data_IF_180009541396
#
_entry.id   IF_180009541396
#
_cell.length_a   1.000
_cell.length_b   1.000
_cell.length_c   1.000
_cell.angle_alpha   90.00
_cell.angle_beta   90.00
_cell.angle_gamma   90.00
#
_symmetry.space_group_name_H-M   'P 1'
#
loop_
_entity.id
_entity.type
_entity.pdbx_description
1 polymer ?
#
# COMPACT_ATOMS: atom_id res chain seq x y z
N UNK A 1 39.05 -46.26 -37.31
CA UNK A 1 37.89 -46.26 -38.19
C UNK A 1 36.79 -46.55 -37.18
N UNK A 2 36.14 -44.97 -37.04
CA UNK A 2 34.83 -44.76 -35.85
C UNK A 2 34.06 -46.23 -35.73
N UNK A 3 33.62 -46.67 -34.46
CA UNK A 3 32.00 -47.24 -33.94
C UNK A 3 32.46 -46.64 -32.27
N UNK A 4 31.77 -45.77 -32.17
CA UNK A 4 31.20 -45.56 -30.73
C UNK A 4 30.16 -46.57 -30.03
N UNK A 5 30.37 -46.93 -28.76
CA UNK A 5 29.39 -47.81 -28.21
C UNK A 5 29.38 -47.01 -27.23
N UNK A 6 27.80 -46.78 -26.49
CA UNK A 6 27.72 -46.72 -24.95
C UNK A 6 28.29 -47.36 -23.68
N UNK A 7 28.31 -46.25 -22.78
CA UNK A 7 28.49 -46.35 -21.58
C UNK A 7 27.42 -45.65 -21.07
N UNK A 8 26.59 -46.27 -20.63
CA UNK A 8 25.48 -45.85 -19.92
C UNK A 8 25.87 -45.72 -18.60
N UNK A 9 26.28 -44.54 -17.92
CA UNK A 9 26.71 -44.50 -16.29
C UNK A 9 25.56 -44.07 -15.66
N UNK A 10 24.79 -44.85 -15.02
CA UNK A 10 23.76 -44.88 -13.91
C UNK A 10 23.78 -43.57 -12.78
N UNK A 11 24.11 -42.41 -13.24
CA UNK A 11 23.94 -41.37 -11.78
C UNK A 11 22.69 -41.84 -11.29
N UNK A 12 21.79 -42.50 -11.09
CA UNK A 12 20.59 -42.39 -10.07
C UNK A 12 20.68 -41.17 -9.08
N UNK A 13 19.58 -40.07 -9.69
CA UNK A 13 19.51 -38.65 -9.08
C UNK A 13 18.24 -39.18 -7.55
N UNK A 14 19.55 -39.10 -6.48
CA UNK A 14 18.96 -38.73 -5.37
C UNK A 14 18.41 -37.60 -4.91
N UNK A 15 17.19 -37.30 -5.75
CA UNK A 15 16.22 -36.07 -5.84
C UNK A 15 14.89 -36.62 -4.89
N UNK A 16 14.84 -37.35 -4.54
CA UNK A 16 13.47 -38.11 -4.17
C UNK A 16 13.22 -37.73 -2.84
N UNK A 17 14.26 -37.33 -1.84
CA UNK A 17 13.83 -37.59 -0.48
C UNK A 17 14.16 -36.21 0.15
N UNK A 18 14.05 -35.02 0.11
CA UNK A 18 13.76 -33.48 0.39
C UNK A 18 12.26 -33.23 0.19
N UNK A 19 11.46 -34.13 -0.50
CA UNK A 19 9.75 -33.31 -0.65
C UNK A 19 9.11 -34.65 0.64
N UNK A 20 9.40 -35.64 0.90
CA UNK A 20 8.90 -36.51 2.13
C UNK A 20 9.31 -36.01 3.43
N UNK A 21 9.48 -34.76 3.58
CA UNK A 21 9.64 -34.34 5.32
C UNK A 21 8.95 -33.20 5.09
N UNK A 22 8.40 -32.23 4.53
CA UNK A 22 6.96 -31.83 4.49
C UNK A 22 5.92 -32.03 4.81
N UNK A 23 5.58 -31.92 6.15
CA UNK A 23 4.26 -32.95 6.72
C UNK A 23 3.04 -31.55 5.64
N UNK A 24 1.72 -32.08 5.67
CA UNK A 24 0.77 -30.99 5.09
C UNK A 24 0.80 -29.84 5.61
N UNK A 25 0.59 -28.37 5.01
CA UNK A 25 0.40 -27.64 5.58
C UNK A 25 -0.95 -27.66 6.47
N UNK A 26 -0.49 -26.93 7.68
CA UNK A 26 -1.82 -27.01 8.51
C UNK A 26 -2.53 -26.43 8.21
N UNK A 27 -4.10 -26.74 8.22
CA UNK A 27 -5.45 -25.88 7.90
C UNK A 27 -5.43 -25.02 9.00
N UNK A 28 -6.12 -23.59 8.98
CA UNK A 28 -6.17 -22.35 9.41
C UNK A 28 -6.56 -22.55 10.94
N UNK A 29 -7.56 -23.17 10.82
CA UNK A 29 -7.95 -23.66 12.71
C UNK A 29 -7.04 -24.07 13.16
N UNK A 30 -5.63 -24.63 12.97
CA UNK A 30 -4.20 -25.25 13.32
C UNK A 30 -3.48 -24.57 13.86
N UNK A 31 -3.47 -23.18 13.27
CA UNK A 31 -2.14 -22.41 13.28
C UNK A 31 -2.42 -21.73 14.99
N UNK A 32 -1.38 -22.18 15.40
CA UNK A 32 -0.95 -21.54 16.78
C UNK A 32 -0.90 -19.92 16.17
N UNK A 33 -2.00 -19.31 16.79
CA UNK A 33 -1.33 -17.62 16.90
C UNK A 33 -0.53 -16.90 18.11
N UNK A 34 0.94 -16.83 17.71
CA UNK A 34 1.64 -16.75 18.70
C UNK A 34 2.08 -15.02 18.65
N UNK A 35 1.18 -14.12 18.88
CA UNK A 35 1.15 -12.46 18.79
C UNK A 35 2.12 -12.65 20.28
N UNK A 36 2.68 -11.37 20.02
CA UNK A 36 3.70 -11.15 21.46
C UNK A 36 2.24 -9.70 21.62
N UNK A 37 2.66 -9.60 23.24
CA UNK A 37 1.84 -8.14 24.08
C UNK A 37 2.09 -7.25 24.00
N UNK A 38 4.09 -7.36 23.77
CA UNK A 38 4.50 -6.01 23.67
C UNK A 38 4.47 -5.36 21.86
N UNK A 39 4.04 -4.22 21.79
CA UNK A 39 4.36 -3.52 20.50
C UNK A 39 4.97 -2.36 20.24
N UNK A 40 5.86 -1.69 19.61
CA UNK A 40 6.42 -2.74 18.16
C UNK A 40 6.87 -4.13 18.63
N UNK A 41 6.91 -4.80 17.97
CA UNK A 41 7.21 -6.15 17.60
C UNK A 41 7.74 -7.09 16.30
N UNK A 42 7.59 -5.97 15.21
CA UNK A 42 7.66 -6.69 13.80
C UNK A 42 9.09 -6.89 13.19
N UNK A 43 9.59 -5.51 12.43
CA UNK A 43 10.45 -4.63 12.15
C UNK A 43 11.26 -3.93 13.43
N UNK A 44 10.48 -3.25 14.41
CA UNK A 44 10.88 -3.13 15.49
C UNK A 44 10.73 -3.12 16.28
N UNK A 45 11.63 -2.84 17.61
CA UNK A 45 11.33 -3.58 19.12
C UNK A 45 10.51 -2.18 20.05
N UNK A 46 10.10 -2.36 21.23
CA UNK A 46 9.94 -0.88 22.09
C UNK A 46 11.42 -0.76 22.76
N UNK A 47 12.72 -1.59 22.72
CA UNK A 47 14.42 -1.06 23.10
C UNK A 47 14.35 -0.40 21.94
N UNK A 48 14.44 -0.31 20.53
CA UNK A 48 15.06 0.17 19.76
C UNK A 48 14.38 1.92 19.16
N UNK A 49 12.83 1.95 19.67
CA UNK A 49 11.87 2.93 20.02
C UNK A 49 12.98 3.65 21.31
N UNK A 50 12.94 3.37 22.25
CA UNK A 50 14.01 3.78 23.46
C UNK A 50 15.44 4.41 23.31
N UNK A 51 15.86 3.64 22.12
CA UNK A 51 17.23 4.07 21.82
C UNK A 51 17.09 4.76 20.95
N UNK A 52 16.27 5.10 20.26
CA UNK A 52 16.07 6.03 19.25
C UNK A 52 15.94 7.54 19.68
N UNK A 53 14.86 7.49 20.90
CA UNK A 53 14.89 8.62 21.95
C UNK A 53 16.30 9.02 22.42
N UNK A 54 16.77 8.53 23.04
CA UNK A 54 17.96 8.73 23.38
C UNK A 54 19.08 9.00 22.69
N UNK A 55 19.26 8.28 21.48
CA UNK A 55 19.73 9.13 20.72
C UNK A 55 19.39 10.55 20.28
N UNK A 56 18.27 10.83 19.77
CA UNK A 56 17.76 12.39 19.70
C UNK A 56 17.79 12.73 20.80
N UNK A 57 18.07 12.94 22.31
CA UNK A 57 18.71 13.78 22.82
C UNK A 57 20.04 13.90 23.23
N UNK A 58 21.14 12.90 22.62
CA UNK A 58 22.61 12.80 22.35
C UNK A 58 22.88 13.81 21.33
N UNK A 59 22.38 13.21 20.11
CA UNK A 59 22.99 13.11 18.58
C UNK A 59 22.24 14.10 17.61
N UNK A 60 23.09 15.89 17.19
CA UNK A 60 22.55 16.30 16.48
C UNK A 60 21.82 15.82 14.92
N UNK A 61 22.37 14.80 14.63
CA UNK A 61 21.92 14.17 13.64
C UNK A 61 20.80 13.12 13.71
N UNK A 62 20.64 12.98 14.58
CA UNK A 62 19.29 12.14 15.31
C UNK A 62 18.15 12.94 15.35
N UNK A 63 18.28 14.74 15.85
CA UNK A 63 17.42 15.49 15.90
C UNK A 63 16.60 15.95 14.74
N UNK A 64 17.86 16.46 14.15
CA UNK A 64 17.58 16.23 12.57
C UNK A 64 16.28 15.06 12.09
N UNK A 65 16.78 13.97 12.12
CA UNK A 65 16.24 13.21 11.46
C UNK A 65 14.33 13.10 11.90
N UNK A 66 14.51 12.91 13.17
CA UNK A 66 13.23 13.07 14.02
C UNK A 66 12.72 14.23 13.52
N UNK A 67 12.98 15.50 13.16
CA UNK A 67 12.31 16.71 13.10
C UNK A 67 11.67 16.77 11.58
N UNK A 68 12.72 15.69 10.67
CA UNK A 68 12.28 15.34 9.22
C UNK A 68 10.66 14.54 9.34
N UNK A 69 11.18 13.44 10.07
CA UNK A 69 9.93 12.53 10.48
C UNK A 69 8.72 13.62 10.80
N UNK A 70 8.66 14.78 11.76
CA UNK A 70 7.73 15.48 12.39
C UNK A 70 6.95 16.27 11.32
N UNK A 71 8.14 17.20 10.68
CA UNK A 71 7.72 17.60 9.72
C UNK A 71 6.75 16.97 8.44
N UNK A 72 7.35 15.58 8.00
CA UNK A 72 6.54 15.22 7.23
C UNK A 72 4.93 14.72 7.68
N UNK A 73 5.29 14.39 8.71
CA UNK A 73 4.51 13.85 9.65
C UNK A 73 2.99 14.94 9.73
N UNK A 74 3.29 16.00 9.81
CA UNK A 74 2.71 17.71 10.27
C UNK A 74 1.74 17.86 8.85
N UNK A 75 2.21 17.47 7.61
CA UNK A 75 1.87 18.05 6.07
C UNK A 75 0.58 16.94 6.38
N UNK A 76 0.34 16.18 6.94
CA UNK A 76 -0.68 15.36 6.71
C UNK A 76 -1.78 15.41 7.76
N UNK A 77 -1.43 16.43 8.99
CA UNK A 77 -2.44 17.12 10.00
C UNK A 77 -2.96 18.53 9.21
N UNK A 78 -2.58 18.78 8.80
CA UNK A 78 -3.28 20.34 8.29
C UNK A 78 -4.56 20.44 8.05
N UNK A 79 -5.01 19.43 7.27
CA UNK A 79 -6.32 19.39 6.53
C UNK A 79 -7.37 18.30 7.73
N UNK A 80 -8.83 18.52 8.00
CA UNK A 80 -9.25 17.42 9.02
C UNK A 80 -9.54 16.04 7.95
N UNK A 81 -9.79 15.31 9.15
CA UNK A 81 -10.35 13.84 8.97
C UNK A 81 -11.42 13.85 7.39
N UNK A 82 -11.93 14.40 7.43
CA UNK A 82 -13.17 14.99 6.27
C UNK A 82 -12.37 14.90 5.02
N UNK A 83 -11.74 15.97 5.10
CA UNK A 83 -10.73 16.24 4.19
C UNK A 83 -10.46 14.93 2.81
N UNK A 84 -9.34 14.22 3.92
CA UNK A 84 -9.02 12.92 3.67
C UNK A 84 -9.70 11.92 2.88
N UNK A 85 -10.71 11.79 3.67
CA UNK A 85 -12.21 10.81 3.52
C UNK A 85 -12.70 11.13 1.92
N UNK A 86 -12.80 11.91 2.04
CA UNK A 86 -13.48 12.38 0.83
C UNK A 86 -12.38 12.00 -0.35
N UNK A 87 -11.64 11.71 -0.40
CA UNK A 87 -10.56 12.06 -1.54
C UNK A 87 -10.33 9.86 -1.78
N UNK A 88 -10.88 9.38 -0.53
CA UNK A 88 -10.90 7.59 -0.42
C UNK A 88 -11.60 7.00 -1.77
N UNK A 89 -11.08 6.35 -2.56
CA UNK A 89 -11.54 5.69 -3.57
C UNK A 89 -13.18 4.82 -3.38
N UNK A 90 -13.48 4.65 -3.93
CA UNK A 90 -15.25 3.63 -3.93
C UNK A 90 -14.47 2.28 -4.15
N UNK A 91 -15.13 1.31 -2.79
CA UNK A 91 -15.05 -0.01 -2.92
C UNK A 91 -15.20 -0.65 -4.58
N UNK A 92 -14.15 -1.58 -5.02
CA UNK A 92 -14.11 -1.97 -6.14
C UNK A 92 -13.81 -0.81 -7.54
N UNK A 93 -13.01 0.16 -6.95
CA UNK A 93 -12.34 1.23 -8.32
C UNK A 93 -11.47 1.21 -9.01
N UNK A 94 -11.43 1.52 -10.19
CA UNK A 94 -10.59 1.50 -10.95
C UNK A 94 -8.78 2.10 -10.50
N UNK A 95 -7.91 1.21 -10.70
CA UNK A 95 -6.75 1.66 -10.27
C UNK A 95 -5.82 1.46 -11.36
N UNK A 96 -5.28 2.17 -12.01
CA UNK A 96 -4.24 2.34 -13.27
C UNK A 96 -3.00 2.84 -12.98
N UNK A 97 -1.62 2.26 -13.77
CA UNK A 97 -0.34 2.78 -14.21
C UNK A 97 -0.52 4.40 -14.64
N UNK A 98 -1.34 4.22 -15.72
CA UNK A 98 -1.34 5.38 -16.62
C UNK A 98 -0.41 4.61 -17.67
N UNK A 99 -0.41 3.60 -18.61
CA UNK A 99 0.75 2.80 -19.02
C UNK A 99 0.01 3.51 -20.76
N UNK A 100 -0.96 4.02 -21.21
CA UNK A 100 -1.78 4.29 -21.87
C UNK A 100 -1.26 6.12 -22.48
N UNK A 101 -0.85 6.91 -21.82
CA UNK A 101 -0.66 7.94 -21.61
C UNK A 101 -1.36 9.15 -22.19
N UNK A 102 -0.71 10.51 -22.10
CA UNK A 102 -1.78 11.17 -22.89
C UNK A 102 -2.67 10.92 -24.52
N UNK A 103 -3.82 10.91 -24.55
CA UNK A 103 -4.58 10.45 -25.41
C UNK A 103 -3.53 11.57 -26.78
N UNK A 104 -3.28 12.65 -26.66
CA UNK A 104 -2.86 13.31 -27.89
C UNK A 104 -1.19 13.10 -27.93
N UNK A 105 -0.55 12.91 -26.90
CA UNK A 105 0.99 13.07 -27.01
C UNK A 105 1.44 11.98 -26.69
N UNK A 106 0.73 10.90 -26.16
CA UNK A 106 1.19 9.90 -25.87
C UNK A 106 2.27 9.49 -24.65
N UNK A 107 2.47 11.33 -23.56
CA UNK A 107 3.21 11.08 -23.02
C UNK A 107 2.65 10.34 -21.83
N UNK A 108 3.40 9.99 -20.58
CA UNK A 108 3.31 9.76 -19.53
C UNK A 108 2.68 11.05 -18.56
N UNK A 109 1.49 10.94 -17.53
CA UNK A 109 1.29 12.01 -16.64
C UNK A 109 2.56 12.05 -15.28
N UNK A 110 3.42 12.65 -15.70
CA UNK A 110 4.84 12.57 -14.86
C UNK A 110 5.51 11.56 -14.00
N UNK A 111 4.36 10.45 -13.96
CA UNK A 111 5.30 9.18 -13.20
C UNK A 111 3.95 8.08 -13.02
N UNK A 112 4.25 7.08 -12.56
CA UNK A 112 3.51 6.13 -11.66
C UNK A 112 2.98 6.35 -10.22
N UNK A 113 2.12 5.58 -9.68
CA UNK A 113 1.65 6.04 -8.23
C UNK A 113 2.11 7.47 -7.91
N UNK A 114 2.64 7.10 -6.24
CA UNK A 114 3.19 8.71 -6.27
C UNK A 114 3.39 9.74 -6.91
N UNK A 115 4.53 9.29 -8.07
CA UNK A 115 4.99 10.25 -9.06
C UNK A 115 3.88 10.66 -9.90
N UNK A 116 2.72 10.23 -9.99
CA UNK A 116 2.06 10.84 -11.03
C UNK A 116 1.61 12.51 -11.05
N UNK A 117 1.31 13.23 -11.69
CA UNK A 117 1.19 14.55 -11.58
C UNK A 117 -0.28 14.93 -10.86
N UNK A 118 -0.44 14.17 -10.01
CA UNK A 118 -1.76 14.60 -9.45
C UNK A 118 -1.63 15.57 -8.28
N UNK A 119 -2.59 15.89 -7.53
CA UNK A 119 -2.50 17.25 -6.38
C UNK A 119 -4.17 16.72 -5.82
N UNK A 120 -4.14 17.18 -4.29
CA UNK A 120 -4.76 17.22 -3.39
C UNK A 120 -5.88 17.88 -3.87
N UNK A 121 -5.77 19.25 -4.61
CA UNK A 121 -6.68 20.44 -4.91
C UNK A 121 -6.95 20.16 -6.14
N UNK A 122 -7.22 19.02 -6.86
CA UNK A 122 -7.69 18.76 -8.04
C UNK A 122 -8.33 17.36 -7.96
N UNK A 123 -8.99 16.75 -7.12
CA UNK A 123 -9.26 15.35 -6.87
C UNK A 123 -9.99 14.85 -7.96
N UNK A 124 -9.71 13.45 -8.32
CA UNK A 124 -10.29 12.72 -9.49
C UNK A 124 -9.77 12.66 -10.81
N UNK A 125 -8.74 13.99 -10.57
CA UNK A 125 -7.74 14.71 -11.79
C UNK A 125 -6.28 14.15 -11.83
N UNK A 126 -5.90 13.75 -12.94
CA UNK A 126 -4.23 13.56 -13.53
C UNK A 126 -3.84 14.96 -14.89
N UNK A 127 -2.57 15.04 -14.37
CA UNK A 127 -2.70 16.63 -15.30
C UNK A 127 -1.45 15.93 -16.33
N UNK A 128 -1.13 16.65 -17.64
CA UNK A 128 -0.14 16.26 -18.64
C UNK A 128 0.86 16.99 -18.01
N UNK A 129 2.11 16.98 -19.50
CA UNK A 129 3.61 18.22 -19.05
C UNK A 129 3.10 19.61 -19.63
N UNK A 130 2.44 19.59 -20.12
CA UNK A 130 1.79 21.25 -20.08
C UNK A 130 0.54 21.70 -19.80
N UNK A 131 0.57 21.20 -18.68
CA UNK A 131 -0.47 21.59 -17.64
C UNK A 131 -1.71 21.26 -17.78
N UNK A 132 -2.64 20.98 -19.06
CA UNK A 132 -4.05 20.06 -18.87
C UNK A 132 -4.48 19.08 -18.32
N UNK A 133 -5.66 19.52 -17.26
CA UNK A 133 -6.32 18.20 -16.68
C UNK A 133 -7.20 17.15 -17.22
N UNK A 134 -7.07 16.02 -16.48
CA UNK A 134 -7.75 14.96 -17.14
C UNK A 134 -8.30 13.91 -16.12
N UNK A 135 -9.56 13.69 -16.54
CA UNK A 135 -10.61 14.03 -17.61
C UNK A 135 -11.37 15.29 -17.46
N UNK A 136 -11.33 15.68 -19.05
CA UNK A 136 -11.93 16.53 -18.97
C UNK A 136 -12.81 16.29 -20.57
N UNK A 137 -13.34 17.70 -20.83
CA UNK A 137 -14.98 17.12 -21.86
C UNK A 137 -14.14 16.77 -23.17
N UNK A 138 -13.41 16.93 -23.57
CA UNK A 138 -12.57 16.07 -24.61
C UNK A 138 -12.46 14.58 -24.57
N UNK A 139 -11.88 14.15 -23.27
CA UNK A 139 -11.10 12.68 -22.85
C UNK A 139 -12.18 12.14 -21.67
N UNK A 140 -13.59 11.94 -21.53
CA UNK A 140 -14.45 11.90 -20.83
C UNK A 140 -13.98 10.55 -19.72
N UNK A 141 -13.55 10.45 -18.54
CA UNK A 141 -13.63 9.32 -18.33
C UNK A 141 -14.43 9.45 -16.08
N UNK A 142 -15.32 8.74 -16.34
CA UNK A 142 -16.11 8.51 -15.22
C UNK A 142 -16.11 7.74 -13.61
N UNK A 143 -14.77 7.05 -14.22
CA UNK A 143 -14.04 5.89 -13.39
C UNK A 143 -13.81 4.67 -13.50
N UNK A 144 -14.19 4.68 -15.16
CA UNK A 144 -14.00 3.22 -15.75
C UNK A 144 -12.77 3.18 -16.84
N UNK A 145 -12.73 4.82 -17.64
CA UNK A 145 -11.79 4.87 -18.27
C UNK A 145 -11.99 5.59 -19.36
N UNK A 146 -11.19 6.49 -20.14
CA UNK A 146 -12.01 7.04 -21.43
C UNK A 146 -11.61 5.95 -22.68
N UNK A 147 -12.39 5.43 -23.70
CA UNK A 147 -12.10 4.69 -24.28
C UNK A 147 -11.83 5.51 -26.20
N UNK A 148 -10.30 5.58 -26.49
CA UNK A 148 -10.34 6.43 -27.18
C UNK A 148 -10.90 5.47 -28.33
N UNK A 149 -10.95 6.35 -29.90
CA UNK A 149 -11.22 5.75 -31.45
C UNK A 149 -10.28 4.90 -31.92
N UNK A 150 -8.78 4.75 -31.67
CA UNK A 150 -8.04 3.44 -31.69
C UNK A 150 -8.61 2.08 -30.73
N UNK A 151 -9.02 2.37 -29.91
CA UNK A 151 -9.62 1.04 -28.93
C UNK A 151 -8.79 1.13 -27.62
N UNK A 152 -7.73 1.92 -27.31
CA UNK A 152 -7.17 2.45 -26.29
C UNK A 152 -7.70 2.41 -25.27
N UNK A 153 -7.85 2.40 -23.88
CA UNK A 153 -8.55 2.75 -22.67
C UNK A 153 -7.43 3.49 -21.81
N UNK A 154 -7.54 4.59 -21.84
CA UNK A 154 -7.35 5.68 -20.77
C UNK A 154 -7.66 5.65 -19.14
N UNK A 155 -7.14 5.35 -18.04
CA UNK A 155 -7.88 5.28 -16.82
C UNK A 155 -7.59 6.49 -15.95
N UNK A 156 -8.00 7.58 -16.39
CA UNK A 156 -7.30 9.10 -15.46
C UNK A 156 -7.59 9.57 -13.81
N UNK A 157 -8.90 8.37 -14.37
CA UNK A 157 -9.39 8.42 -12.17
C UNK A 157 -8.87 7.27 -11.82
N UNK A 158 -8.62 6.35 -12.60
CA UNK A 158 -7.73 5.08 -12.23
C UNK A 158 -6.28 5.46 -11.55
N UNK A 159 -5.57 6.56 -12.51
CA UNK A 159 -4.24 7.47 -12.34
C UNK A 159 -4.67 7.82 -10.50
N UNK A 160 -5.74 8.60 -10.34
CA UNK A 160 -5.90 9.24 -9.18
C UNK A 160 -6.02 8.85 -8.27
N UNK A 161 -6.67 7.34 -8.39
CA UNK A 161 -6.96 6.56 -7.37
C UNK A 161 -5.99 5.80 -6.97
N UNK A 162 -5.07 5.25 -7.93
CA UNK A 162 -3.38 4.71 -7.33
C UNK A 162 -2.61 5.65 -6.72
N UNK A 163 -2.69 6.96 -6.92
CA UNK A 163 -2.22 8.25 -6.48
C UNK A 163 -2.18 8.06 -4.91
N UNK A 164 -3.43 8.26 -4.73
CA UNK A 164 -4.34 8.37 -3.10
C UNK A 164 -3.58 7.49 -2.40
N UNK A 165 -3.61 6.05 -2.79
CA UNK A 165 -3.46 5.29 -2.09
C UNK A 165 -2.33 5.02 -1.65
N UNK A 166 -1.48 5.21 -2.65
CA UNK A 166 -0.01 5.12 -2.92
C UNK A 166 0.59 6.37 -2.11
N UNK A 167 0.86 7.43 -2.08
CA UNK A 167 0.37 8.67 -1.41
C UNK A 167 0.59 8.32 0.22
N UNK A 168 -0.83 7.53 0.31
CA UNK A 168 -1.04 7.31 1.88
C UNK A 168 -0.33 6.03 2.50
N UNK A 169 0.56 4.62 1.64
CA UNK A 169 0.67 3.82 2.23
C UNK A 169 2.32 3.88 2.16
N UNK A 170 2.68 5.29 1.36
CA UNK A 170 4.57 5.05 1.21
C UNK A 170 4.83 6.12 1.81
N UNK A 171 3.64 7.47 2.11
CA UNK A 171 4.47 8.90 2.43
C UNK A 171 3.27 9.22 3.87
N UNK A 172 1.85 8.93 4.02
CA UNK A 172 1.05 9.27 4.97
C UNK A 172 1.48 8.24 6.07
N UNK A 173 1.03 7.38 6.15
CA UNK A 173 1.28 5.96 7.55
C UNK A 173 2.71 5.83 7.79
N UNK A 174 3.91 5.63 7.08
CA UNK A 174 5.13 6.02 7.71
C UNK A 174 5.54 6.73 8.05
N UNK A 175 5.02 8.08 8.07
CA UNK A 175 5.62 9.17 8.92
C UNK A 175 4.20 9.53 9.97
N UNK A 176 3.29 9.23 9.63
CA UNK A 176 2.33 9.19 10.72
C UNK A 176 2.44 8.28 12.01
N UNK A 177 3.11 7.26 11.40
CA UNK A 177 3.34 5.76 12.90
C UNK A 177 4.43 6.42 13.23
N UNK A 178 5.49 7.00 12.62
CA UNK A 178 6.87 6.72 12.89
C UNK A 178 6.60 8.06 14.14
N UNK A 179 5.86 8.91 13.82
CA UNK A 179 5.87 10.40 14.51
C UNK A 179 5.07 10.17 15.93
N UNK A 180 4.25 9.09 15.75
CA UNK A 180 3.73 8.34 16.86
C UNK A 180 4.66 8.04 17.64
N UNK A 181 5.48 6.60 17.44
CA UNK A 181 6.43 5.75 17.80
C UNK A 181 7.28 7.09 19.18
N UNK A 182 7.74 8.02 18.00
CA UNK A 182 8.88 9.05 18.72
C UNK A 182 8.88 9.93 19.82
N UNK A 183 7.49 10.14 19.98
CA UNK A 183 6.74 11.61 20.56
C UNK A 183 5.47 10.73 21.51
N UNK A 184 5.09 9.67 21.25
CA UNK A 184 3.62 9.35 21.79
C UNK A 184 2.66 10.90 21.84
N UNK A 185 2.36 11.53 20.55
CA UNK A 185 1.52 12.04 20.76
C UNK A 185 0.77 11.93 19.43
N UNK A 186 -0.83 11.58 20.34
CA UNK A 186 -1.86 10.98 19.89
C UNK A 186 -2.35 11.66 18.41
N UNK A 187 -2.41 13.01 18.56
CA UNK A 187 -2.67 13.39 16.90
C UNK A 187 -2.20 12.63 15.88
N UNK A 188 -0.86 12.04 15.71
CA UNK A 188 -0.17 11.17 14.72
C UNK A 188 -0.81 10.25 14.59
N UNK A 189 -0.89 9.11 15.48
CA UNK A 189 -1.66 8.22 15.92
C UNK A 189 -3.05 8.00 14.91
N UNK A 190 -4.09 9.12 16.11
CA UNK A 190 -5.46 9.47 15.46
C UNK A 190 -5.29 9.75 13.90
N UNK A 191 -4.71 10.25 13.12
CA UNK A 191 -4.47 10.44 11.79
C UNK A 191 -3.85 9.27 11.28
N UNK A 192 -3.17 8.55 11.81
CA UNK A 192 -2.18 7.64 11.13
C UNK A 192 -3.46 5.95 10.96
N UNK A 193 -4.55 5.90 11.95
CA UNK A 193 -5.57 4.70 12.29
C UNK A 193 -6.22 4.81 11.46
N UNK A 194 -7.01 6.39 11.48
CA UNK A 194 -7.78 6.77 10.05
C UNK A 194 -7.66 6.66 9.07
N UNK A 195 -6.49 7.32 8.54
CA UNK A 195 -5.92 6.37 6.95
C UNK A 195 -6.00 4.80 6.78
N UNK A 196 -5.23 4.54 8.00
CA UNK A 196 -5.03 2.94 7.46
C UNK A 196 -6.30 2.31 7.78
N UNK A 197 -7.45 2.53 8.21
CA UNK A 197 -8.92 2.48 8.68
C UNK A 197 -9.58 2.49 7.25
N UNK A 198 -8.91 3.82 6.94
CA UNK A 198 -9.60 3.80 5.79
C UNK A 198 -9.25 3.15 4.11
N UNK A 199 -8.08 2.43 4.51
CA UNK A 199 -7.51 1.32 2.97
C UNK A 199 -8.03 0.27 3.70
N UNK A 200 -8.17 0.07 4.65
CA UNK A 200 -9.03 -1.37 5.14
C UNK A 200 -10.61 -1.53 4.69
N UNK A 201 -11.32 -0.49 5.41
CA UNK A 201 -12.35 -0.46 4.35
C UNK A 201 -12.88 -0.59 2.97
N UNK A 202 -12.04 -0.38 1.85
CA UNK A 202 -12.23 -0.61 0.76
C UNK A 202 -11.00 -1.91 0.29
N UNK A 203 -10.47 -2.01 1.05
CA UNK A 203 -9.40 -3.19 0.36
C UNK A 203 -9.83 -4.52 -0.16
N UNK A 204 -11.14 -5.34 1.02
CA UNK A 204 -11.50 -6.94 0.52
C UNK A 204 -12.19 -6.38 -1.07
N UNK A 205 -12.91 -5.47 -1.06
CA UNK A 205 -13.48 -5.35 -3.05
C UNK A 205 -12.14 -4.51 -4.00
N UNK A 206 -10.83 -3.94 -3.54
CA UNK A 206 -10.02 -3.86 -4.34
C UNK A 206 -9.21 -4.75 -4.98
N UNK A 207 -9.53 -5.72 -5.48
CA UNK A 207 -8.87 -7.60 -5.66
C UNK A 207 -8.28 -7.45 -7.32
N UNK A 208 -8.90 -6.69 -8.18
CA UNK A 208 -7.88 -6.07 -9.46
C UNK A 208 -7.06 -6.04 -9.61
N UNK A 209 -5.74 -5.53 -9.08
CA UNK A 209 -4.72 -4.71 -9.12
C UNK A 209 -4.93 -3.48 -9.93
N UNK A 210 -3.98 -3.07 -10.98
CA UNK A 210 -3.78 -2.00 -11.82
C UNK A 210 -5.26 -2.55 -12.81
N UNK A 211 -5.90 -1.78 -13.04
CA UNK A 211 -6.33 -2.41 -14.31
C UNK A 211 -6.32 -2.55 -16.13
N UNK A 212 -5.38 -1.28 -15.99
CA UNK A 212 -3.96 -1.36 -17.25
C UNK A 212 -2.61 -2.33 -17.40
N UNK A 213 -2.91 -3.00 -16.12
CA UNK A 213 -1.53 -4.03 -16.05
C UNK A 213 -1.95 -5.58 -16.96
N UNK A 214 -1.51 -6.08 -17.75
CA UNK A 214 -1.58 -7.16 -18.35
C UNK A 214 -1.09 -8.55 -17.66
N UNK A 215 -2.96 -8.45 -16.74
CA UNK A 215 -3.00 -9.90 -15.83
C UNK A 215 -4.64 -10.74 -16.31
N UNK A 216 -4.47 -12.25 -16.17
CA UNK A 216 -5.83 -12.90 -16.44
C UNK A 216 -5.59 -13.91 -16.03
N UNK A 217 -6.89 -14.04 -14.74
CA UNK A 217 -7.51 -13.19 -14.71
C UNK A 217 -6.80 -11.85 -13.95
N UNK A 218 -7.79 -10.72 -13.70
CA UNK A 218 -7.01 -9.37 -12.83
C UNK A 218 -6.91 -9.83 -11.31
N UNK A 219 -5.68 -9.51 -11.16
CA UNK A 219 -5.12 -10.02 -9.69
C UNK A 219 -3.95 -9.41 -9.02
N UNK A 220 -4.86 -8.59 -7.69
CA UNK A 220 -3.61 -8.19 -7.32
C UNK A 220 -4.85 -7.26 -6.02
N UNK A 221 -4.11 -5.67 -5.21
CA UNK A 221 -5.10 -4.96 -4.42
C UNK A 221 -4.23 -3.75 -4.63
N UNK A 222 -5.72 -2.87 -5.06
CA UNK A 222 -5.20 -1.78 -5.38
C UNK A 222 -4.21 -1.55 -6.27
N UNK A 223 -3.62 -0.34 -6.60
CA UNK A 223 -2.78 -0.38 -7.96
C UNK A 223 -1.35 -1.68 -7.91
N UNK A 224 -1.49 -2.25 -6.89
CA UNK A 224 -0.35 -3.73 -7.10
C UNK A 224 -0.82 -4.47 -7.71
N UNK A 225 -0.13 -4.93 -8.82
CA UNK A 225 -0.36 -6.70 -9.70
C UNK A 225 0.34 -7.65 -8.98
N UNK A 226 -0.77 -8.84 -8.49
CA UNK A 226 0.29 -10.18 -8.24
C UNK A 226 1.30 -9.84 -6.69
N UNK A 227 2.14 -10.75 -6.97
CA UNK A 227 3.32 -10.27 -5.71
C UNK A 227 3.71 -9.17 -5.38
N UNK A 228 3.52 -7.98 -6.06
CA UNK A 228 3.53 -6.51 -5.70
C UNK A 228 3.12 -6.36 -4.14
N UNK A 229 1.79 -6.79 -4.09
CA UNK A 229 1.06 -6.97 -2.77
C UNK A 229 1.46 -7.33 -1.71
N UNK A 230 2.29 -8.05 -2.01
CA UNK A 230 2.65 -8.32 -0.59
C UNK A 230 3.80 -7.48 0.13
N UNK A 231 4.34 -6.80 -1.18
CA UNK A 231 5.47 -5.54 -0.85
C UNK A 231 4.95 -4.62 -0.04
N UNK A 232 3.20 -4.02 -0.26
CA UNK A 232 2.67 -3.24 0.30
C UNK A 232 2.00 -3.62 1.76
N UNK A 233 1.32 -4.76 1.63
CA UNK A 233 1.83 -5.94 2.93
C UNK A 233 2.24 -5.73 4.08
N UNK A 234 3.57 -5.92 4.09
CA UNK A 234 4.46 -5.70 4.99
C UNK A 234 5.05 -4.64 5.55
N UNK A 235 4.30 -3.36 4.79
CA UNK A 235 4.21 -1.88 5.14
C UNK A 235 2.94 -1.85 6.10
N UNK A 236 2.10 -2.06 5.92
CA UNK A 236 0.77 -2.36 6.91
C UNK A 236 0.95 -2.91 7.81
N UNK A 237 1.63 -3.92 8.03
CA UNK A 237 1.75 -4.55 9.14
C UNK A 237 3.05 -3.88 9.98
N UNK A 238 3.81 -3.37 9.80
CA UNK A 238 4.78 -2.31 10.16
C UNK A 238 3.79 -1.23 10.79
N UNK A 239 2.86 -0.37 10.39
CA UNK A 239 2.41 0.44 10.49
C UNK A 239 0.97 0.33 11.49
N UNK A 240 0.13 -1.00 11.47
CA UNK A 240 -0.56 -1.26 12.59
C UNK A 240 0.47 -1.66 13.92
N UNK A 241 1.44 -2.27 13.47
CA UNK A 241 2.27 -2.81 15.01
C UNK A 241 3.02 -1.15 15.61
N UNK A 242 3.09 -0.31 14.85
CA UNK A 242 3.61 1.10 15.33
C UNK A 242 2.76 1.51 15.89
N UNK A 243 1.43 1.43 15.68
CA UNK A 243 -0.13 2.22 16.12
C UNK A 243 -0.50 1.67 17.04
N UNK A 244 -0.21 0.55 17.34
CA UNK A 244 -1.02 -0.79 17.81
C UNK A 244 -1.52 0.04 19.78
N UNK A 245 -0.49 0.58 19.56
CA UNK A 245 -0.37 0.97 21.37
C UNK A 245 -2.28 2.20 21.44
N UNK A 246 -2.00 2.69 20.19
CA UNK A 246 -2.96 4.28 20.42
C UNK A 246 -4.42 3.45 21.17
N UNK A 247 -5.44 4.67 22.00
CA UNK A 247 -6.49 4.32 21.58
C UNK A 247 -7.54 4.66 20.64
N UNK A 248 -6.79 5.62 20.07
CA UNK A 248 -7.30 5.58 18.65
C UNK A 248 -8.02 4.30 17.67
N UNK A 249 -7.19 3.01 18.27
CA UNK A 249 -7.22 1.90 17.42
C UNK A 249 -8.74 1.31 17.71
N UNK A 250 -9.66 1.69 18.68
CA UNK A 250 -10.67 1.52 19.33
C UNK A 250 -11.75 2.89 18.91
N UNK A 251 -11.92 3.64 18.37
CA UNK A 251 -12.69 4.51 17.67
C UNK A 251 -13.09 3.86 16.64
N UNK A 252 -14.48 4.05 16.61
CA UNK A 252 -15.20 3.37 15.31
C UNK A 252 -14.62 3.55 14.09
N UNK A 253 -15.06 2.48 13.14
CA UNK A 253 -14.64 2.35 11.73
C UNK A 253 -14.90 3.40 10.91
N UNK A 254 -14.96 3.13 9.32
CA UNK A 254 -15.95 3.02 8.43
C UNK A 254 -16.44 2.30 8.06
N UNK A 255 -16.06 1.11 8.60
CA UNK A 255 -17.02 -0.67 8.52
C UNK A 255 -18.06 -0.15 9.57
N UNK A 256 -18.96 -0.07 9.05
CA UNK A 256 -19.94 -0.60 10.08
C UNK A 256 -19.95 -1.57 11.05
N UNK A 257 -20.91 -1.40 12.14
CA UNK A 257 -20.32 -2.67 13.12
C UNK A 257 -19.16 -2.73 13.85
N UNK A 258 -17.90 -2.29 13.10
CA UNK A 258 -16.49 -2.62 13.54
C UNK A 258 -15.99 -0.75 14.48
N UNK A 259 -14.60 -1.50 14.77
CA UNK A 259 -14.05 -0.23 15.40
C UNK A 259 -12.27 -0.51 14.77
N UNK A 260 -11.95 0.77 14.37
CA UNK A 260 -10.35 0.70 13.61
C UNK A 260 -9.84 -0.59 13.35
N UNK A 261 -9.41 -1.15 14.82
CA UNK A 261 -8.57 -2.35 15.30
C UNK A 261 -9.33 -3.43 14.32
N UNK A 262 -10.34 -3.83 14.93
CA UNK A 262 -10.90 -5.05 14.05
C UNK A 262 -11.27 -5.06 12.57
N UNK A 263 -11.72 -3.56 11.98
CA UNK A 263 -11.59 -3.43 10.24
C UNK A 263 -9.87 -3.48 9.49
N UNK A 264 -9.24 -3.14 10.57
CA UNK A 264 -7.55 -2.98 10.05
C UNK A 264 -6.82 -4.74 9.89
N UNK A 265 -7.20 -5.36 11.08
CA UNK A 265 -6.89 -6.57 11.48
C UNK A 265 -8.40 -7.75 9.97
N UNK A 266 -8.80 -7.86 10.36
CA UNK A 266 -9.74 -8.53 9.41
C UNK A 266 -9.81 -7.88 8.18
N UNK A 267 -10.11 -7.05 7.68
CA UNK A 267 -9.94 -6.20 6.28
C UNK A 267 -8.78 -6.25 5.28
N UNK A 268 -8.03 -6.14 6.30
CA UNK A 268 -6.65 -5.59 5.37
C UNK A 268 -5.44 -6.58 5.75
N UNK A 269 -5.24 -7.29 6.81
CA UNK A 269 -4.06 -7.61 7.61
C UNK A 269 -4.53 -9.39 6.92
N UNK A 270 -5.36 -9.81 7.26
CA UNK A 270 -5.96 -11.08 7.18
C UNK A 270 -6.67 -11.49 5.97
N UNK A 271 -7.02 -10.55 5.52
CA UNK A 271 -7.63 -10.82 3.29
C UNK A 271 -6.84 -10.61 2.64
#
# INVERSE_FOLDING_TARGET
MKRFFTHFLSCLVLGASLWAMAGEPLGQDQIAIRGREDHPCVNLTASDVEHAKGRVEKYEWARAHRDRILREADRWLRESAEFWLILLPKPGACYAYGFTGDPTTGESFGGRWVGASCSWDEPGKVRNSEGRLFPNEEFPDEGEGYVASDGRIHYFVGIFNAWVTEQWTLNALPSLSKAYLLTGDERYADRGTLLLDALASIYPESTSGSWDYPSNPPSGRFARPWYQVARTLVKYVDQYDFLYNSPSMNKPSLTEGMNRRVNIEENLLQD
#
